data_IF_463428999296
#
_entry.id   IF_463428999296
#
_cell.length_a   1.000
_cell.length_b   1.000
_cell.length_c   1.000
_cell.angle_alpha   90.00
_cell.angle_beta   90.00
_cell.angle_gamma   90.00
#
_symmetry.space_group_name_H-M   'P 1'
#
loop_
_entity.id
_entity.type
_entity.pdbx_description
1 polymer ?
#
# COMPACT_ATOMS: atom_id res chain seq x y z
N UNK A 1 -5.16 41.14 -59.64
CA UNK A 1 -5.18 39.33 -59.27
C UNK A 1 -3.91 39.14 -57.87
N UNK A 2 -4.45 38.81 -57.00
CA UNK A 2 -4.67 38.63 -55.64
C UNK A 2 -2.73 38.18 -55.17
N UNK A 3 -2.50 38.69 -53.93
CA UNK A 3 -1.75 37.52 -53.15
C UNK A 3 -0.89 38.24 -52.13
N UNK A 4 -1.36 38.76 -51.02
CA UNK A 4 -1.24 37.93 -49.53
C UNK A 4 0.05 37.79 -49.05
N UNK A 5 0.98 37.88 -48.14
CA UNK A 5 0.87 37.87 -46.90
C UNK A 5 2.82 37.81 -46.44
N UNK A 6 2.87 38.07 -45.61
CA UNK A 6 2.33 37.66 -43.84
C UNK A 6 3.67 38.61 -43.02
N UNK A 7 2.71 39.08 -41.84
CA UNK A 7 3.56 39.57 -40.64
C UNK A 7 3.15 38.55 -39.37
N UNK A 8 5.37 38.08 -39.19
CA UNK A 8 5.26 37.10 -38.18
C UNK A 8 5.32 38.12 -37.01
N UNK A 9 4.83 37.28 -36.14
CA UNK A 9 4.68 37.86 -34.64
C UNK A 9 4.97 37.12 -33.89
N UNK A 10 5.83 37.76 -33.17
CA UNK A 10 7.28 37.03 -32.26
C UNK A 10 6.30 36.92 -31.42
N UNK A 11 6.20 35.85 -30.25
CA UNK A 11 5.08 35.19 -29.67
C UNK A 11 6.92 35.09 -28.17
N UNK A 12 7.20 35.54 -27.18
CA UNK A 12 8.01 35.44 -25.99
C UNK A 12 7.42 34.60 -25.46
N UNK A 13 7.54 33.36 -25.26
CA UNK A 13 7.27 32.49 -24.42
C UNK A 13 7.99 32.44 -22.81
N UNK A 14 7.35 33.16 -21.91
CA UNK A 14 8.12 33.28 -20.44
C UNK A 14 8.12 32.06 -20.18
N UNK A 15 9.37 31.46 -20.19
CA UNK A 15 9.90 29.82 -19.20
C UNK A 15 9.57 30.71 -17.53
N UNK A 16 8.76 30.43 -17.22
CA UNK A 16 8.31 30.30 -16.09
C UNK A 16 8.78 29.18 -15.16
N UNK A 17 9.62 29.77 -14.08
CA UNK A 17 10.41 29.24 -13.39
C UNK A 17 9.84 27.56 -12.88
N UNK A 18 9.65 26.74 -13.14
CA UNK A 18 8.95 25.77 -12.59
C UNK A 18 10.30 25.18 -11.43
N UNK A 19 10.55 25.29 -10.86
CA UNK A 19 10.81 24.49 -9.23
C UNK A 19 10.95 23.22 -9.99
N UNK A 20 11.79 22.54 -9.91
CA UNK A 20 12.07 21.42 -9.56
C UNK A 20 11.35 20.59 -8.81
N UNK A 21 10.46 19.73 -8.24
CA UNK A 21 9.69 19.20 -6.95
C UNK A 21 10.84 18.29 -6.56
N UNK A 22 11.25 18.58 -5.42
CA UNK A 22 11.90 18.01 -4.53
C UNK A 22 12.71 16.32 -4.56
N UNK A 23 14.09 16.17 -3.98
CA UNK A 23 14.36 14.41 -4.81
C UNK A 23 13.31 13.43 -3.70
N UNK A 24 12.98 12.80 -4.53
CA UNK A 24 12.25 11.82 -3.57
C UNK A 24 12.75 10.53 -3.03
N UNK A 25 13.17 10.70 -1.94
CA UNK A 25 13.74 9.55 -1.23
C UNK A 25 14.32 7.86 -1.79
N UNK A 26 15.36 7.85 -1.95
CA UNK A 26 15.64 6.51 -2.96
C UNK A 26 15.44 5.10 -2.24
N UNK A 27 14.26 4.96 -1.28
CA UNK A 27 13.70 4.11 -1.25
C UNK A 27 12.22 3.72 -1.82
N UNK A 28 11.62 2.27 -1.63
CA UNK A 28 10.41 1.95 -2.16
C UNK A 28 9.12 2.64 -1.50
N UNK A 29 8.49 2.64 -2.22
CA UNK A 29 6.92 3.74 -1.83
C UNK A 29 6.71 3.30 -0.25
N UNK A 30 6.14 3.67 0.27
CA UNK A 30 5.42 3.31 1.41
C UNK A 30 4.20 2.24 0.36
N UNK A 31 3.73 1.88 0.04
CA UNK A 31 3.09 0.97 -1.02
C UNK A 31 3.09 0.00 -0.93
N UNK A 32 4.57 -0.03 -1.63
CA UNK A 32 5.79 -1.20 -2.20
C UNK A 32 5.76 -1.64 -0.89
N UNK A 33 6.40 -0.78 -0.04
CA UNK A 33 6.72 -1.67 1.66
C UNK A 33 5.86 -1.91 2.31
N UNK A 34 4.19 -2.03 1.95
CA UNK A 34 3.57 -2.27 3.04
C UNK A 34 2.97 -3.70 1.96
N UNK A 35 2.97 -3.75 0.54
CA UNK A 35 2.36 -4.70 0.26
C UNK A 35 3.51 -6.03 0.11
N UNK A 36 4.30 -5.55 -0.04
CA UNK A 36 6.25 -6.46 0.31
C UNK A 36 5.56 -6.96 2.01
N UNK A 37 5.82 -6.55 3.21
CA UNK A 37 5.75 -6.89 4.12
C UNK A 37 4.33 -7.73 4.29
N UNK A 38 3.68 -7.67 3.84
CA UNK A 38 2.08 -7.81 4.21
C UNK A 38 2.09 -9.58 3.12
N UNK A 39 2.52 -9.18 2.39
CA UNK A 39 2.47 -10.73 1.69
C UNK A 39 3.66 -11.93 2.17
N UNK A 40 5.05 -11.11 2.71
CA UNK A 40 5.86 -11.71 3.07
C UNK A 40 5.14 -12.57 5.07
N UNK A 41 4.15 -11.41 5.26
CA UNK A 41 3.13 -11.97 6.50
C UNK A 41 2.18 -12.68 6.17
N UNK A 42 1.61 -12.79 5.50
CA UNK A 42 0.64 -13.77 4.81
C UNK A 42 1.18 -14.83 5.07
N UNK A 43 2.03 -14.94 3.75
CA UNK A 43 2.60 -16.51 3.27
C UNK A 43 3.09 -17.28 5.46
N UNK A 44 3.78 -16.38 5.57
CA UNK A 44 4.26 -17.36 6.85
C UNK A 44 3.03 -17.48 8.06
N UNK A 45 1.51 -17.28 7.51
CA UNK A 45 0.68 -17.81 8.00
C UNK A 45 0.12 -18.49 7.73
N UNK A 46 0.29 -19.20 6.66
CA UNK A 46 -0.06 -20.30 5.79
C UNK A 46 0.36 -21.95 6.44
N UNK A 47 -0.25 -22.70 5.92
CA UNK A 47 -0.27 -24.00 6.40
C UNK A 47 0.99 -24.68 5.18
N UNK A 48 0.83 -24.39 4.14
CA UNK A 48 1.70 -25.03 2.71
C UNK A 48 1.48 -23.98 2.01
N UNK A 49 2.47 -23.10 2.63
CA UNK A 49 3.22 -21.85 1.68
C UNK A 49 3.65 -22.35 0.51
N UNK A 50 4.61 -23.45 0.19
CA UNK A 50 4.92 -24.07 -1.36
C UNK A 50 3.69 -23.89 -2.11
N UNK A 51 2.67 -24.69 -1.80
CA UNK A 51 1.14 -24.72 -2.54
C UNK A 51 0.30 -23.83 -2.74
N UNK A 52 0.93 -22.77 -2.11
CA UNK A 52 0.01 -21.23 -2.08
C UNK A 52 0.70 -20.21 -2.91
N UNK A 53 -0.56 -19.27 -3.36
CA UNK A 53 0.13 -18.41 -4.07
C UNK A 53 -0.95 -16.79 -4.11
N UNK A 54 -0.29 -16.17 -3.94
CA UNK A 54 -0.89 -14.81 -3.20
C UNK A 54 -1.78 -13.79 -5.15
N UNK A 55 -2.58 -13.67 -5.14
CA UNK A 55 -2.93 -12.77 -6.42
C UNK A 55 -4.33 -11.69 -6.07
N UNK A 56 -4.05 -10.94 -6.99
CA UNK A 56 -5.16 -9.78 -6.94
C UNK A 56 -4.84 -8.73 -6.09
N UNK A 57 -3.77 -8.54 -5.37
CA UNK A 57 -3.36 -7.65 -4.33
C UNK A 57 -3.48 -6.11 -5.09
N UNK A 58 -4.07 -5.72 -3.70
CA UNK A 58 -4.38 -4.19 -3.88
C UNK A 58 -3.63 -3.14 -2.71
N UNK A 59 -3.14 -2.31 -2.90
CA UNK A 59 -2.76 -1.35 -1.33
C UNK A 59 -3.26 -0.33 -1.47
N UNK A 60 -4.11 0.00 -0.87
CA UNK A 60 -5.00 1.68 -0.48
C UNK A 60 -4.95 2.12 1.04
N UNK A 61 -4.93 3.60 1.15
CA UNK A 61 -4.85 4.57 1.86
C UNK A 61 -6.45 3.51 2.99
N UNK A 62 -6.08 3.74 4.14
CA UNK A 62 -7.32 3.34 5.25
C UNK A 62 -7.19 4.31 6.38
N UNK A 63 -7.94 4.61 7.22
CA UNK A 63 -8.29 5.30 8.54
C UNK A 63 -7.72 4.51 9.46
N UNK A 64 -7.12 4.98 10.41
CA UNK A 64 -6.65 4.60 11.93
C UNK A 64 -8.48 4.67 12.69
N UNK A 65 -8.61 2.95 12.80
CA UNK A 65 -9.42 2.56 13.49
C UNK A 65 -9.59 2.12 15.06
N UNK A 66 -9.52 3.32 15.71
CA UNK A 66 -9.23 3.12 17.29
C UNK A 66 -10.32 2.46 18.24
N UNK A 67 -11.54 1.91 17.77
CA UNK A 67 -12.61 1.58 18.53
C UNK A 67 -12.34 0.44 18.01
N UNK A 68 -12.21 -0.26 16.73
CA UNK A 68 -11.93 -1.72 16.15
C UNK A 68 -11.11 -2.27 16.04
N UNK A 69 -10.25 -2.42 14.90
CA UNK A 69 -9.39 -2.76 14.34
C UNK A 69 -7.98 -2.82 15.17
N UNK A 70 -8.15 -1.07 15.41
CA UNK A 70 -6.12 -0.73 15.33
C UNK A 70 -6.55 -0.37 16.95
N UNK A 71 -7.04 -0.70 17.92
CA UNK A 71 -7.43 -0.47 19.57
C UNK A 71 -5.92 -1.11 20.06
N UNK A 72 -6.11 -2.56 19.67
CA UNK A 72 -4.99 -3.31 20.36
C UNK A 72 -3.57 -2.90 19.86
N UNK A 73 -3.31 -3.17 18.94
CA UNK A 73 -1.89 -2.88 17.89
C UNK A 73 -1.32 -1.33 18.62
N UNK A 74 -2.60 -0.33 18.68
CA UNK A 74 -1.66 1.26 18.67
C UNK A 74 -1.75 1.15 20.58
N UNK A 75 -2.48 0.31 21.40
CA UNK A 75 -2.17 0.80 22.69
C UNK A 75 -1.56 -0.45 23.66
N UNK A 76 -0.98 -1.50 22.59
CA UNK A 76 -0.45 -2.23 23.75
C UNK A 76 0.86 -3.03 22.65
N UNK A 77 0.89 -2.88 21.62
CA UNK A 77 1.48 -3.92 20.25
C UNK A 77 3.23 -2.33 20.41
N UNK A 78 4.21 -3.12 20.72
CA UNK A 78 5.60 -3.03 20.17
C UNK A 78 5.37 -2.88 18.46
N UNK A 79 5.61 -1.88 17.29
CA UNK A 79 6.55 -0.54 18.55
C UNK A 79 5.12 0.75 18.10
N UNK A 80 4.12 -0.09 17.71
CA UNK A 80 2.67 1.40 18.16
C UNK A 80 2.46 1.81 19.26
N UNK A 81 2.90 1.34 20.62
CA UNK A 81 2.14 1.66 21.66
C UNK A 81 3.37 2.59 22.35
N UNK A 82 2.23 3.89 22.64
CA UNK A 82 2.31 4.94 23.00
C UNK A 82 2.76 6.00 22.08
N UNK A 83 2.93 6.06 20.68
CA UNK A 83 3.19 6.57 19.45
C UNK A 83 1.53 7.70 19.64
N UNK A 84 1.99 8.93 18.96
CA UNK A 84 0.84 9.91 18.90
C UNK A 84 -0.10 9.23 17.62
N UNK A 85 -1.07 8.91 17.92
CA UNK A 85 -1.97 8.43 16.44
C UNK A 85 -2.14 9.18 15.42
N UNK A 86 -1.70 10.72 15.46
CA UNK A 86 -1.72 12.23 14.65
C UNK A 86 -0.26 11.56 13.41
N UNK A 87 0.53 10.46 13.92
CA UNK A 87 2.41 10.12 13.46
C UNK A 87 1.94 8.71 12.26
N UNK A 88 0.46 8.45 13.11
CA UNK A 88 0.26 6.98 12.53
C UNK A 88 -0.10 6.94 10.74
N UNK A 89 -0.03 6.44 9.79
CA UNK A 89 -0.54 6.57 8.90
C UNK A 89 -0.99 4.79 8.30
N UNK A 90 -1.84 4.67 7.74
CA UNK A 90 -2.48 3.24 7.31
C UNK A 90 -2.33 3.00 6.21
N UNK A 91 -2.08 2.08 5.65
CA UNK A 91 -1.98 1.23 4.61
C UNK A 91 -3.15 -0.25 4.83
N UNK A 92 -3.90 -0.52 3.93
CA UNK A 92 -4.62 -1.69 3.44
C UNK A 92 -3.97 -2.12 2.09
N UNK A 93 -3.69 -3.89 2.58
CA UNK A 93 -3.40 -4.45 1.61
C UNK A 93 -3.93 -5.77 1.52
N UNK A 94 -4.62 -5.76 0.63
CA UNK A 94 -5.91 -7.31 0.60
C UNK A 94 -5.49 -7.95 -0.80
N UNK A 95 -6.04 -9.07 -0.89
CA UNK A 95 -5.74 -9.61 -1.93
C UNK A 95 -6.49 -11.17 -1.49
N UNK A 96 -5.87 -12.24 -2.26
CA UNK A 96 -6.60 -13.94 -2.25
C UNK A 96 -5.73 -14.62 -2.29
N UNK A 97 -5.43 -15.24 -1.21
CA UNK A 97 -4.78 -16.76 -1.30
C UNK A 97 -5.15 -17.77 -2.05
N UNK A 98 -4.87 -18.13 -3.27
CA UNK A 98 -5.13 -19.43 -3.72
C UNK A 98 -4.00 -20.46 -3.24
N UNK A 99 -5.03 -21.74 -2.39
CA UNK A 99 -4.63 -22.77 -2.04
C UNK A 99 -4.94 -24.30 -2.63
N UNK A 100 -3.54 -24.90 -3.38
CA UNK A 100 -4.11 -26.15 -3.42
C UNK A 100 -4.29 -27.32 -2.58
N UNK A 101 -5.14 -27.92 -2.63
CA UNK A 101 -5.95 -29.33 -1.89
C UNK A 101 -5.22 -30.51 -2.45
N UNK A 102 -5.03 -31.81 -1.58
CA UNK A 102 -4.47 -32.79 -1.94
C UNK A 102 -5.72 -33.63 -3.24
N UNK A 103 -6.63 -32.78 -3.43
CA UNK A 103 -7.47 -33.27 -4.22
C UNK A 103 -7.36 -31.97 -6.01
N UNK A 104 -6.26 -31.47 -6.28
CA UNK A 104 -5.98 -30.80 -7.39
C UNK A 104 -7.12 -29.80 -7.48
N UNK A 105 -8.12 -29.48 -6.28
CA UNK A 105 -8.67 -28.22 -5.89
C UNK A 105 -7.55 -27.23 -5.56
N UNK A 106 -8.66 -25.96 -6.00
CA UNK A 106 -8.03 -24.65 -5.28
C UNK A 106 -8.88 -23.85 -4.30
N UNK A 107 -8.60 -23.60 -2.97
CA UNK A 107 -9.26 -22.83 -1.99
C UNK A 107 -8.85 -21.67 -2.12
N UNK A 108 -9.84 -20.84 -2.03
CA UNK A 108 -9.74 -18.79 -2.12
C UNK A 108 -9.93 -18.36 -0.83
N UNK A 109 -9.35 -17.84 -0.13
CA UNK A 109 -9.39 -16.85 0.91
C UNK A 109 -9.00 -15.54 0.91
N UNK A 110 -10.21 -14.67 0.80
CA UNK A 110 -9.35 -13.44 1.56
C UNK A 110 -8.69 -13.26 2.05
N UNK A 111 -7.80 -12.27 2.14
CA UNK A 111 -6.86 -11.52 3.16
C UNK A 111 -7.17 -9.51 3.28
N UNK A 112 -6.62 -9.61 4.61
CA UNK A 112 -6.37 -7.59 4.84
C UNK A 112 -5.68 -7.96 6.01
N UNK A 113 -4.46 -6.62 5.23
CA UNK A 113 -3.50 -7.09 6.22
C UNK A 113 -3.27 -5.54 6.32
N UNK A 114 -3.21 -4.88 7.49
CA UNK A 114 -2.95 -3.10 7.73
C UNK A 114 -1.67 -3.35 7.89
N UNK A 115 -0.36 -1.93 7.22
CA UNK A 115 0.36 -1.89 7.89
C UNK A 115 0.34 -0.25 7.78
N UNK A 116 1.03 -0.39 9.32
CA UNK A 116 1.02 1.20 10.22
C UNK A 116 2.76 1.46 9.40
N UNK A 117 2.63 2.88 9.62
CA UNK A 117 3.19 3.55 8.69
C UNK A 117 3.11 4.86 10.31
N UNK A 118 4.21 4.89 11.25
CA UNK A 118 5.28 5.96 11.68
C UNK A 118 6.10 7.33 11.75
N UNK A 119 5.48 8.16 11.19
CA UNK A 119 6.47 9.21 10.29
C UNK A 119 7.10 8.52 8.73
N UNK A 120 6.12 7.79 8.37
CA UNK A 120 6.46 7.21 6.48
C UNK A 120 7.23 6.17 7.03
N UNK A 121 7.73 6.01 8.28
CA UNK A 121 8.42 4.31 8.06
C UNK A 121 7.47 3.33 8.74
N UNK A 122 7.50 2.26 8.02
CA UNK A 122 6.70 0.74 8.36
C UNK A 122 7.02 0.51 9.50
N UNK A 123 6.51 0.59 10.35
CA UNK A 123 6.39 0.15 11.68
C UNK A 123 6.24 -1.04 12.08
N UNK A 124 4.72 -1.63 11.81
CA UNK A 124 3.96 -3.03 12.25
C UNK A 124 3.28 -2.95 10.92
N UNK A 125 2.71 -5.16 10.97
CA UNK A 125 1.95 -5.13 10.15
C UNK A 125 0.74 -5.79 11.01
N UNK A 126 -0.46 -5.78 10.52
CA UNK A 126 -1.89 -6.70 11.03
C UNK A 126 -2.62 -7.58 10.05
N UNK A 127 -1.72 -8.79 10.09
CA UNK A 127 -3.04 -9.79 9.00
C UNK A 127 -4.21 -10.10 9.79
N UNK A 128 -5.19 -10.20 8.78
CA UNK A 128 -6.43 -11.17 9.38
C UNK A 128 -6.89 -11.62 7.98
N UNK A 129 -7.66 -12.53 7.87
CA UNK A 129 -8.01 -13.60 7.28
C UNK A 129 -9.42 -13.52 7.56
N UNK A 130 -10.57 -13.68 6.37
CA UNK A 130 -11.41 -13.62 6.10
C UNK A 130 -11.81 -15.17 6.77
N UNK A 131 -12.83 -15.17 8.01
CA UNK A 131 -12.69 -16.94 8.27
C UNK A 131 -14.70 -16.71 7.80
N UNK A 132 -14.58 -16.82 6.75
CA UNK A 132 -16.00 -17.45 6.56
C UNK A 132 -16.02 -19.07 6.10
N UNK A 133 -16.16 -19.53 7.58
CA UNK A 133 -16.02 -21.11 7.39
C UNK A 133 -17.58 -21.50 6.78
#
# INVERSE_FOLDING_TARGET
MVTLGAVAVAVALSVGALRPPGSQPSGPSAESSAQQRCESDVTKRLAAPDKAHLSQVRTEDSSLDLEGRDLFPVTLEEPLKGVDTSRITVLNVSGVVNAQTEVESVIQDHFTCRAYFVDGALAHTLVVFDEKH
#
